data_IF_683272887217
#
_entry.id   IF_683272887217
#
_cell.length_a   1.000
_cell.length_b   1.000
_cell.length_c   1.000
_cell.angle_alpha   90.00
_cell.angle_beta   90.00
_cell.angle_gamma   90.00
#
_symmetry.space_group_name_H-M   'P 1'
#
loop_
_entity.id
_entity.type
_entity.pdbx_description
1 polymer ?
#
# COMPACT_ATOMS: atom_id res chain seq x y z
N UNK A 1 -43.78 10.96 59.99
CA UNK A 1 -43.27 10.23 61.31
C UNK A 1 -42.76 8.97 61.52
N UNK A 2 -41.43 9.34 62.50
CA UNK A 2 -41.06 8.09 62.99
C UNK A 2 -39.69 6.73 62.10
N UNK A 3 -38.82 6.53 62.28
CA UNK A 3 -37.90 6.53 62.75
C UNK A 3 -37.68 5.28 63.01
N UNK A 4 -36.00 4.52 63.03
CA UNK A 4 -35.54 3.54 63.89
C UNK A 4 -35.66 2.35 63.42
N UNK A 5 -34.16 1.73 62.51
CA UNK A 5 -33.08 1.48 63.07
C UNK A 5 -32.95 -0.16 63.45
N UNK A 6 -32.12 -1.00 63.11
CA UNK A 6 -31.10 -1.72 63.23
C UNK A 6 -30.33 -2.47 62.42
N UNK A 7 -28.81 -2.88 62.48
CA UNK A 7 -28.04 -3.46 61.67
C UNK A 7 -28.18 -4.93 62.23
N UNK A 8 -28.11 -5.38 61.19
CA UNK A 8 -27.09 -6.95 61.31
C UNK A 8 -25.92 -7.13 59.90
N UNK A 9 -24.74 -7.44 59.98
CA UNK A 9 -24.02 -7.13 59.01
C UNK A 9 -23.85 -9.12 58.04
N UNK A 10 -23.48 -9.04 57.01
CA UNK A 10 -22.38 -9.95 56.37
C UNK A 10 -22.82 -10.29 55.40
N UNK A 11 -21.85 -11.18 54.43
CA UNK A 11 -21.69 -11.36 53.22
C UNK A 11 -22.03 -10.69 52.04
N UNK A 12 -21.63 -9.70 51.07
CA UNK A 12 -21.16 -9.64 49.74
C UNK A 12 -20.81 -10.71 48.94
N UNK A 13 -21.57 -11.47 47.79
CA UNK A 13 -21.93 -12.06 47.02
C UNK A 13 -22.16 -11.47 45.76
N UNK A 14 -20.88 -10.90 44.75
CA UNK A 14 -21.42 -10.32 44.06
C UNK A 14 -21.49 -11.35 43.07
N UNK A 15 -22.44 -11.96 42.54
CA UNK A 15 -23.15 -12.74 41.13
C UNK A 15 -22.83 -11.93 40.30
N UNK A 16 -22.11 -11.89 39.38
CA UNK A 16 -21.88 -11.47 38.12
C UNK A 16 -22.59 -12.25 36.63
N UNK A 17 -23.92 -11.83 36.60
CA UNK A 17 -24.85 -11.95 35.52
C UNK A 17 -24.17 -11.72 34.16
N UNK A 18 -23.49 -12.62 33.23
CA UNK A 18 -22.73 -12.85 32.55
C UNK A 18 -24.24 -12.31 31.05
N UNK A 19 -23.88 -10.88 30.62
CA UNK A 19 -24.85 -10.46 29.56
C UNK A 19 -24.03 -10.94 28.21
N UNK A 20 -24.58 -12.19 27.85
CA UNK A 20 -23.54 -12.45 26.38
C UNK A 20 -24.36 -11.22 25.25
N UNK A 21 -23.46 -10.63 24.28
CA UNK A 21 -24.00 -9.99 23.54
C UNK A 21 -23.62 -10.78 22.18
N UNK A 22 -23.83 -11.46 21.51
CA UNK A 22 -23.45 -12.29 20.34
C UNK A 22 -23.84 -11.17 19.44
N UNK A 23 -22.41 -10.84 18.43
CA UNK A 23 -22.37 -9.67 17.38
C UNK A 23 -22.43 -10.62 16.34
N UNK A 24 -23.36 -11.43 15.47
CA UNK A 24 -23.77 -11.76 14.28
C UNK A 24 -23.72 -10.86 13.35
N UNK A 25 -22.22 -10.82 12.58
CA UNK A 25 -22.08 -10.20 11.46
C UNK A 25 -23.25 -10.54 10.37
N UNK A 26 -23.81 -9.64 10.13
CA UNK A 26 -24.89 -9.62 8.76
C UNK A 26 -24.26 -9.45 7.56
N UNK A 27 -24.68 -10.45 6.94
CA UNK A 27 -23.94 -10.55 5.18
C UNK A 27 -25.75 -9.29 4.28
N UNK A 28 -25.27 -8.85 3.59
CA UNK A 28 -26.48 -8.59 2.75
C UNK A 28 -26.96 -9.61 1.97
N UNK A 29 -28.25 -9.73 2.17
CA UNK A 29 -29.36 -10.37 1.65
C UNK A 29 -29.68 -9.97 -0.14
N UNK A 30 -29.34 -11.00 -0.51
CA UNK A 30 -29.50 -11.05 -2.56
C UNK A 30 -31.03 -11.31 -2.28
N UNK A 31 -31.40 -10.30 -3.22
CA UNK A 31 -32.94 -10.63 -3.55
C UNK A 31 -33.23 -11.51 -4.78
N UNK A 32 -33.85 -12.56 -4.74
CA UNK A 32 -34.25 -14.23 -5.40
C UNK A 32 -34.33 -13.41 -6.51
N UNK A 33 -34.05 -14.78 -6.89
CA UNK A 33 -35.18 -15.22 -8.34
C UNK A 33 -35.00 -16.84 -8.51
N UNK A 34 -35.96 -17.42 -8.24
CA UNK A 34 -36.26 -18.78 -7.84
C UNK A 34 -35.71 -20.02 -9.54
N UNK A 35 -35.39 -20.98 -9.03
CA UNK A 35 -35.52 -22.23 -9.50
C UNK A 35 -34.56 -23.47 -9.37
N UNK A 36 -35.04 -24.39 -8.48
CA UNK A 36 -34.61 -25.58 -8.86
C UNK A 36 -33.60 -26.54 -8.00
N UNK A 37 -34.31 -27.00 -6.47
CA UNK A 37 -33.89 -27.83 -5.62
C UNK A 37 -33.16 -28.57 -5.84
N UNK A 38 -32.00 -29.17 -5.07
CA UNK A 38 -31.69 -30.16 -4.77
C UNK A 38 -30.59 -30.09 -3.42
N UNK A 39 -31.07 -30.73 -2.05
CA UNK A 39 -30.34 -30.56 -1.35
C UNK A 39 -29.24 -32.05 -1.08
N UNK A 40 -28.37 -31.50 -0.38
CA UNK A 40 -26.82 -32.31 0.16
C UNK A 40 -27.08 -31.14 1.91
N UNK A 41 -27.47 -32.02 2.64
CA UNK A 41 -26.60 -31.47 4.22
C UNK A 41 -25.60 -31.87 4.41
N UNK A 42 -25.19 -30.50 5.07
CA UNK A 42 -23.68 -31.30 5.40
C UNK A 42 -23.37 -31.15 7.37
N UNK A 43 -23.04 -32.06 8.02
CA UNK A 43 -23.12 -32.12 10.07
C UNK A 43 -21.89 -31.42 10.02
N UNK A 44 -22.10 -30.18 10.89
CA UNK A 44 -20.55 -29.65 11.40
C UNK A 44 -19.97 -30.54 12.79
N UNK A 45 -20.73 -31.71 13.44
CA UNK A 45 -20.17 -31.83 14.26
C UNK A 45 -18.91 -32.91 14.71
N UNK A 46 -18.65 -33.09 13.63
CA UNK A 46 -17.44 -34.16 13.93
C UNK A 46 -15.43 -33.98 12.78
N UNK A 47 -14.91 -33.00 13.68
CA UNK A 47 -13.33 -32.61 13.41
C UNK A 47 -13.09 -32.78 15.19
N UNK A 48 -13.03 -33.74 16.02
CA UNK A 48 -12.02 -33.40 16.95
C UNK A 48 -11.41 -34.19 17.67
N UNK A 49 -10.54 -34.95 16.80
CA UNK A 49 -9.36 -36.11 17.81
C UNK A 49 -8.24 -36.36 16.63
N UNK A 50 -7.31 -34.96 16.95
CA UNK A 50 -6.17 -35.58 16.72
C UNK A 50 -4.40 -35.44 17.84
N UNK A 51 -4.62 -36.06 19.01
CA UNK A 51 -4.24 -36.49 19.80
C UNK A 51 -2.65 -36.34 19.12
N UNK A 52 -1.37 -35.37 19.49
CA UNK A 52 -0.18 -35.96 19.94
C UNK A 52 0.39 -35.88 21.09
N UNK A 53 1.08 -37.31 21.00
CA UNK A 53 1.95 -37.72 21.99
C UNK A 53 3.20 -36.92 23.09
N UNK A 54 3.29 -36.83 24.52
CA UNK A 54 4.09 -36.20 24.80
C UNK A 54 5.45 -37.48 24.87
N UNK A 55 6.50 -37.06 24.74
CA UNK A 55 7.85 -37.53 25.72
C UNK A 55 8.75 -37.04 25.75
N UNK A 56 9.43 -37.20 26.61
CA UNK A 56 10.06 -36.63 28.18
C UNK A 56 11.58 -36.41 28.57
N UNK A 57 11.87 -35.43 29.00
CA UNK A 57 12.73 -35.62 30.56
C UNK A 57 13.84 -34.61 30.12
N UNK A 58 13.97 -33.49 31.16
CA UNK A 58 15.54 -33.09 31.45
C UNK A 58 15.63 -31.98 31.68
N UNK A 59 15.50 -31.76 33.47
CA UNK A 59 15.50 -30.64 34.25
C UNK A 59 16.80 -29.87 33.99
N UNK A 60 17.13 -28.40 34.62
CA UNK A 60 17.67 -27.68 35.91
C UNK A 60 17.99 -26.43 35.75
N UNK A 61 17.52 -25.59 36.81
CA UNK A 61 17.60 -24.56 37.59
C UNK A 61 17.02 -22.98 36.74
N UNK A 62 16.64 -22.16 36.96
CA UNK A 62 16.61 -21.30 37.85
C UNK A 62 17.06 -19.59 37.55
N UNK A 63 16.74 -18.86 37.27
CA UNK A 63 15.54 -17.83 38.25
C UNK A 63 15.10 -16.71 37.66
N UNK A 64 14.22 -16.23 38.33
CA UNK A 64 13.44 -14.73 38.05
C UNK A 64 12.30 -14.61 37.13
N UNK A 65 10.96 -15.20 37.28
CA UNK A 65 9.74 -14.39 37.08
C UNK A 65 9.37 -13.61 37.86
N UNK A 66 9.22 -12.25 37.38
CA UNK A 66 7.42 -12.32 37.55
C UNK A 66 7.11 -11.07 38.18
N UNK A 67 7.29 -9.95 36.74
CA UNK A 67 6.33 -8.62 36.96
C UNK A 67 5.45 -8.36 35.44
N UNK A 68 4.13 -7.54 35.68
CA UNK A 68 3.48 -7.02 34.90
C UNK A 68 2.61 -7.67 33.85
N UNK A 69 1.84 -8.29 34.24
CA UNK A 69 0.37 -8.83 34.00
C UNK A 69 -0.61 -7.98 34.44
N UNK A 70 -0.72 -8.19 35.53
CA UNK A 70 -1.64 -7.53 36.06
C UNK A 70 -1.83 -6.11 36.78
N UNK A 71 -0.84 -5.15 36.72
CA UNK A 71 -0.29 -4.03 36.35
C UNK A 71 -1.08 -3.33 35.01
N UNK A 72 -0.70 -4.04 34.13
CA UNK A 72 -1.18 -3.94 32.82
C UNK A 72 -3.05 -4.15 32.60
N UNK A 73 -3.18 -4.52 33.25
CA UNK A 73 -4.87 -4.35 33.26
C UNK A 73 -5.67 -3.89 34.08
N UNK A 74 -4.85 -3.28 35.62
CA UNK A 74 -5.17 -2.49 36.29
C UNK A 74 -5.20 -1.08 36.02
N UNK A 75 -4.08 -0.60 34.51
CA UNK A 75 -4.06 0.28 34.23
C UNK A 75 -5.07 1.30 33.33
N UNK A 76 -5.28 0.27 32.41
CA UNK A 76 -6.81 0.22 31.34
C UNK A 76 -7.92 0.68 31.83
N UNK A 77 -8.28 -0.38 33.22
CA UNK A 77 -9.39 -0.15 33.98
C UNK A 77 -9.75 1.62 34.36
N UNK A 78 -8.72 2.40 34.70
CA UNK A 78 -8.71 3.81 35.12
C UNK A 78 -9.08 4.79 34.53
N UNK A 79 -9.31 4.61 33.24
CA UNK A 79 -9.52 5.50 32.35
C UNK A 79 -10.82 5.75 32.66
N UNK A 80 -11.85 6.58 33.06
CA UNK A 80 -13.44 6.84 32.89
C UNK A 80 -14.30 6.56 31.26
N UNK A 81 -15.50 6.20 31.71
CA UNK A 81 -15.67 5.57 30.04
C UNK A 81 -16.55 6.86 29.19
N UNK A 82 -16.30 8.22 29.28
CA UNK A 82 -16.12 9.04 28.93
C UNK A 82 -15.65 9.89 27.80
N UNK A 83 -14.15 9.31 27.44
CA UNK A 83 -13.58 9.62 26.17
C UNK A 83 -13.12 9.35 25.06
N UNK A 84 -13.89 8.43 24.67
CA UNK A 84 -14.15 7.92 23.49
C UNK A 84 -15.14 8.43 22.60
N UNK A 85 -15.49 9.51 21.56
CA UNK A 85 -16.51 9.98 21.18
C UNK A 85 -16.14 10.01 19.82
N UNK A 86 -16.41 8.99 19.29
CA UNK A 86 -16.56 8.70 17.59
C UNK A 86 -15.13 8.39 16.29
N UNK A 87 -14.66 7.34 16.21
CA UNK A 87 -14.50 7.57 14.90
C UNK A 87 -13.28 6.83 14.86
N UNK A 88 -13.00 5.64 14.30
CA UNK A 88 -11.85 4.94 13.52
C UNK A 88 -10.22 4.63 14.91
N UNK A 89 -10.48 4.08 15.54
CA UNK A 89 -9.18 4.21 16.37
C UNK A 89 -8.11 2.78 15.92
N UNK A 90 -7.07 3.44 15.64
CA UNK A 90 -5.65 2.74 15.48
C UNK A 90 -4.38 3.41 15.67
N UNK A 91 -4.44 4.12 16.18
CA UNK A 91 -3.57 4.96 16.81
C UNK A 91 -2.51 4.00 17.79
N UNK A 92 -1.03 4.22 18.15
CA UNK A 92 0.41 3.51 18.43
C UNK A 92 0.69 4.55 19.40
N UNK A 93 1.63 4.26 20.85
CA UNK A 93 1.93 4.25 21.81
C UNK A 93 2.65 5.47 21.50
N UNK A 94 3.07 5.19 19.76
CA UNK A 94 4.54 6.46 19.05
C UNK A 94 3.77 7.39 18.74
N UNK A 95 2.51 7.32 18.08
CA UNK A 95 1.67 8.40 17.72
C UNK A 95 1.04 9.57 18.78
N UNK A 96 0.79 9.00 19.84
CA UNK A 96 0.87 9.62 21.20
C UNK A 96 1.16 10.74 21.90
N UNK A 97 2.29 9.40 21.80
CA UNK A 97 4.38 10.05 22.52
C UNK A 97 4.27 11.15 21.40
N UNK A 98 4.05 11.69 20.06
CA UNK A 98 4.40 12.72 19.14
C UNK A 98 3.32 13.64 18.85
N UNK A 99 2.48 13.53 19.62
CA UNK A 99 1.51 14.65 19.94
C UNK A 99 1.93 15.10 21.29
N UNK A 100 2.40 14.76 22.23
CA UNK A 100 2.56 15.32 23.92
C UNK A 100 3.93 15.75 24.01
N UNK A 101 4.43 15.53 23.10
CA UNK A 101 5.92 16.38 22.78
C UNK A 101 6.11 17.75 22.22
N UNK A 102 4.68 17.96 21.39
CA UNK A 102 4.36 18.96 20.25
C UNK A 102 3.79 19.78 21.58
N UNK A 103 3.24 19.73 22.60
CA UNK A 103 2.51 20.81 23.36
C UNK A 103 3.21 20.63 25.01
N UNK A 104 4.44 20.76 24.60
CA UNK A 104 5.56 21.24 25.90
C UNK A 104 4.81 22.25 26.61
N UNK A 105 4.12 21.64 27.74
CA UNK A 105 3.42 22.45 28.55
C UNK A 105 1.99 22.17 29.27
N UNK A 106 1.63 21.26 28.38
CA UNK A 106 0.07 20.53 28.98
C UNK A 106 0.31 18.85 29.82
N UNK A 107 0.63 18.24 30.35
CA UNK A 107 0.95 17.28 30.79
C UNK A 107 -0.11 16.06 30.82
N UNK A 108 -1.61 16.17 30.39
CA UNK A 108 -2.79 15.72 30.43
C UNK A 108 -3.41 14.96 29.50
N UNK A 109 -2.53 13.49 29.45
CA UNK A 109 -3.08 12.35 28.63
C UNK A 109 -4.15 12.18 28.29
N UNK A 110 -5.12 12.74 29.06
CA UNK A 110 -6.27 12.65 28.50
C UNK A 110 -7.19 13.50 27.38
N UNK A 111 -6.60 14.29 26.44
CA UNK A 111 -6.77 15.06 25.82
C UNK A 111 -6.43 15.26 24.53
N UNK A 112 -6.54 13.79 23.82
CA UNK A 112 -6.24 13.53 22.21
C UNK A 112 -7.04 13.02 21.49
N UNK A 113 -7.55 13.43 20.69
CA UNK A 113 -8.07 12.69 19.43
C UNK A 113 -7.49 11.98 18.31
N UNK A 114 -7.95 11.27 17.95
CA UNK A 114 -7.35 10.30 16.55
C UNK A 114 -8.94 10.31 15.44
N UNK A 115 -8.14 10.43 14.63
CA UNK A 115 -9.27 10.88 13.10
C UNK A 115 -8.27 10.82 11.78
N UNK A 116 -8.89 9.46 11.22
CA UNK A 116 -8.14 8.82 10.12
C UNK A 116 -6.40 8.83 10.14
N UNK A 117 -6.15 8.32 11.28
CA UNK A 117 -5.09 7.97 11.39
C UNK A 117 -4.27 9.14 11.39
N UNK A 118 -4.53 10.04 12.00
CA UNK A 118 -4.24 11.89 12.49
C UNK A 118 -4.04 11.59 13.83
N UNK A 119 -3.26 12.03 14.64
CA UNK A 119 -3.28 12.11 16.19
C UNK A 119 -3.63 13.88 16.33
N UNK A 120 -5.27 14.64 17.37
CA UNK A 120 -5.02 15.70 17.27
C UNK A 120 -5.24 16.03 18.89
N UNK A 121 -4.55 17.03 19.42
CA UNK A 121 -5.39 17.46 20.53
C UNK A 121 -6.64 17.57 20.61
N UNK A 122 -7.65 17.86 21.35
CA UNK A 122 -8.88 17.91 21.96
C UNK A 122 -9.15 19.39 21.75
N UNK A 123 -7.93 20.35 21.83
CA UNK A 123 -8.55 21.70 20.96
C UNK A 123 -7.95 22.03 19.71
N UNK A 124 -7.15 21.31 19.45
CA UNK A 124 -7.16 21.41 17.68
C UNK A 124 -8.34 21.30 16.99
N UNK A 125 -8.44 22.38 15.75
CA UNK A 125 -9.60 22.49 15.30
C UNK A 125 -9.66 21.02 14.44
N UNK A 126 -10.39 19.69 14.88
CA UNK A 126 -10.52 18.69 13.85
C UNK A 126 -11.32 18.98 12.27
N UNK A 127 -10.67 18.59 11.68
CA UNK A 127 -11.46 18.65 10.13
C UNK A 127 -12.54 17.82 9.99
N UNK A 128 -13.54 17.68 10.53
CA UNK A 128 -14.96 16.99 10.13
C UNK A 128 -14.77 16.10 9.22
N UNK A 129 -14.04 16.29 8.30
CA UNK A 129 -14.00 15.18 6.88
C UNK A 129 -12.27 15.53 6.43
N UNK A 130 -12.11 14.19 6.07
CA UNK A 130 -10.37 14.77 5.37
C UNK A 130 -10.58 15.26 3.88
N UNK A 131 -9.92 16.57 3.44
CA UNK A 131 -9.93 17.01 3.39
C UNK A 131 -9.59 16.61 1.26
N UNK A 132 -10.80 17.18 1.00
CA UNK A 132 -11.40 16.08 -0.55
C UNK A 132 -10.32 16.89 -1.38
N UNK A 133 -9.15 15.65 -1.92
CA UNK A 133 -8.34 16.21 -3.17
C UNK A 133 -8.95 16.94 -4.06
N UNK A 134 -8.33 18.28 -4.47
CA UNK A 134 -8.98 18.93 -5.70
C UNK A 134 -8.69 17.50 -7.02
N UNK A 135 -9.86 18.04 -7.80
CA UNK A 135 -10.15 17.38 -9.15
C UNK A 135 -8.88 18.25 -9.98
N UNK A 136 -8.02 17.90 -10.15
CA UNK A 136 -7.20 18.46 -11.93
C UNK A 136 -7.64 17.44 -12.52
N UNK A 137 -8.08 18.48 -13.48
CA UNK A 137 -7.70 17.99 -15.55
C UNK A 137 -6.63 18.10 -15.65
N UNK A 138 -6.40 17.04 -16.64
CA UNK A 138 -5.37 16.35 -17.09
C UNK A 138 -4.35 18.10 -18.20
N UNK A 139 -3.40 18.44 -17.92
CA UNK A 139 -2.91 19.71 -18.27
C UNK A 139 -1.54 19.62 -19.22
N UNK A 140 -1.74 18.67 -19.74
CA UNK A 140 -0.83 18.09 -20.59
C UNK A 140 0.26 18.62 -20.55
N UNK A 141 1.21 18.46 -19.29
CA UNK A 141 2.12 18.71 -18.59
C UNK A 141 2.43 20.52 -18.49
N UNK A 142 1.66 21.07 -18.13
CA UNK A 142 1.94 22.45 -17.94
C UNK A 142 3.19 22.50 -17.04
N UNK A 143 3.11 21.95 -15.83
CA UNK A 143 3.98 22.82 -15.09
C UNK A 143 5.61 22.62 -15.16
N UNK A 144 5.73 21.45 -16.59
CA UNK A 144 7.18 21.35 -17.32
C UNK A 144 6.88 22.16 -17.86
N UNK A 145 5.82 22.57 -18.89
CA UNK A 145 5.87 23.35 -20.00
C UNK A 145 6.56 25.16 -19.65
N UNK A 146 5.94 25.17 -18.17
CA UNK A 146 5.91 26.51 -17.44
C UNK A 146 7.18 26.62 -16.84
N UNK A 147 7.94 25.26 -16.97
CA UNK A 147 9.03 25.63 -15.31
C UNK A 147 10.37 26.17 -15.94
N UNK A 148 10.74 27.14 -15.10
CA UNK A 148 12.01 28.12 -15.57
C UNK A 148 13.46 26.93 -15.37
N UNK A 149 13.83 26.76 -16.33
CA UNK A 149 14.97 25.71 -16.64
C UNK A 149 16.51 26.66 -16.17
N UNK A 150 16.30 28.03 -16.82
CA UNK A 150 17.41 28.58 -16.04
C UNK A 150 17.53 29.46 -14.85
N UNK A 151 16.23 29.70 -14.13
CA UNK A 151 16.40 29.68 -13.09
C UNK A 151 16.54 29.93 -11.85
N UNK A 152 17.54 28.34 -11.90
CA UNK A 152 17.97 27.65 -10.67
C UNK A 152 19.40 27.07 -10.85
N UNK A 153 20.14 27.71 -9.88
CA UNK A 153 21.95 26.32 -9.78
C UNK A 153 22.30 25.48 -10.77
N UNK A 154 21.16 25.26 -11.64
CA UNK A 154 21.35 23.59 -12.33
C UNK A 154 22.68 24.35 -13.17
N UNK A 155 23.71 23.09 -13.45
CA UNK A 155 25.03 23.55 -14.09
C UNK A 155 24.75 22.87 -15.47
N UNK A 156 25.56 23.80 -16.34
CA UNK A 156 25.04 24.22 -17.54
C UNK A 156 24.44 22.75 -18.56
N UNK A 157 25.53 21.66 -17.91
CA UNK A 157 24.70 20.60 -18.50
C UNK A 157 23.35 19.85 -18.06
N UNK A 158 23.40 20.34 -17.02
CA UNK A 158 22.31 19.73 -16.34
C UNK A 158 20.94 20.08 -16.92
N UNK A 159 21.33 21.76 -16.94
CA UNK A 159 20.15 22.40 -17.97
C UNK A 159 20.02 22.04 -19.26
N UNK A 160 20.70 21.39 -20.13
CA UNK A 160 20.42 20.85 -21.52
C UNK A 160 19.47 19.63 -21.22
N UNK A 161 20.24 18.51 -20.31
CA UNK A 161 19.08 17.38 -20.35
C UNK A 161 18.08 17.29 -19.85
N UNK A 162 17.79 18.85 -18.87
CA UNK A 162 16.45 18.71 -18.19
C UNK A 162 15.33 18.87 -19.55
N UNK A 163 15.83 20.22 -20.31
CA UNK A 163 15.10 20.54 -21.21
C UNK A 163 14.54 19.86 -22.30
N UNK A 164 15.84 19.09 -22.49
CA UNK A 164 15.38 17.68 -23.86
C UNK A 164 14.52 16.68 -23.13
N UNK A 165 14.89 15.93 -21.26
CA UNK A 165 14.11 15.16 -20.80
C UNK A 165 12.45 15.39 -20.36
N UNK A 166 12.60 16.82 -20.25
CA UNK A 166 11.14 17.25 -20.30
C UNK A 166 10.33 17.22 -21.23
N UNK A 167 10.65 17.26 -22.05
CA UNK A 167 9.81 17.04 -23.34
C UNK A 167 9.44 15.66 -23.89
N UNK A 168 10.30 14.39 -23.26
CA UNK A 168 9.85 13.24 -22.94
C UNK A 168 8.48 12.96 -21.92
N UNK A 169 8.78 13.83 -20.71
CA UNK A 169 7.65 13.85 -19.89
C UNK A 169 6.29 14.64 -20.40
N UNK A 170 6.51 15.30 -21.24
CA UNK A 170 5.32 16.24 -22.03
C UNK A 170 4.64 15.53 -22.59
N UNK A 171 5.37 14.81 -23.86
CA UNK A 171 4.99 13.77 -24.71
C UNK A 171 3.47 12.95 -24.14
N UNK A 172 4.56 11.99 -22.54
CA UNK A 172 3.94 10.95 -22.12
C UNK A 172 2.41 11.90 -21.44
N UNK A 173 2.56 12.97 -20.95
CA UNK A 173 1.36 13.70 -20.29
C UNK A 173 0.25 14.04 -20.98
N UNK A 174 1.22 14.29 -22.70
CA UNK A 174 -0.14 14.68 -23.79
C UNK A 174 -0.73 13.23 -24.08
N UNK A 175 -0.11 11.73 -23.72
CA UNK A 175 -0.94 10.83 -24.45
C UNK A 175 -1.81 10.53 -23.37
N UNK A 176 -1.80 10.70 -22.04
CA UNK A 176 -2.57 10.61 -20.51
C UNK A 176 -3.85 11.30 -20.61
N UNK A 177 -3.40 12.70 -21.24
CA UNK A 177 -4.46 13.61 -21.26
C UNK A 177 -5.43 13.11 -22.33
N UNK A 178 -4.95 12.94 -23.41
CA UNK A 178 -5.63 12.64 -24.81
C UNK A 178 -6.73 10.80 -24.23
N UNK A 179 -6.12 10.33 -23.53
CA UNK A 179 -7.02 9.30 -23.06
C UNK A 179 -8.12 9.17 -22.38
N UNK A 180 -7.58 10.34 -21.21
CA UNK A 180 -8.37 10.80 -19.85
C UNK A 180 -9.59 11.64 -20.77
N UNK A 181 -9.03 12.35 -21.38
CA UNK A 181 -10.26 13.52 -22.32
C UNK A 181 -11.46 12.90 -22.81
N UNK A 182 -10.63 11.77 -24.33
CA UNK A 182 -11.71 10.91 -24.56
C UNK A 182 -13.02 9.91 -23.51
N UNK A 183 -12.50 10.28 -22.33
CA UNK A 183 -13.15 8.92 -21.46
C UNK A 183 -13.60 10.01 -19.95
N UNK A 184 -13.93 11.42 -20.54
CA UNK A 184 -14.26 12.14 -18.86
C UNK A 184 -15.24 12.11 -18.21
N UNK A 185 -15.92 10.96 -18.06
CA UNK A 185 -16.22 9.80 -16.61
C UNK A 185 -15.14 9.93 -15.62
N UNK A 186 -13.44 8.95 -16.16
CA UNK A 186 -12.78 9.00 -15.50
C UNK A 186 -12.46 9.82 -14.97
N UNK A 187 -12.92 11.16 -15.24
CA UNK A 187 -11.95 12.76 -14.26
C UNK A 187 -12.66 12.70 -13.38
N UNK A 188 -12.51 11.83 -11.82
CA UNK A 188 -13.33 12.43 -10.54
C UNK A 188 -12.39 12.56 -9.69
N UNK A 189 -12.34 12.98 -8.35
CA UNK A 189 -11.30 13.57 -7.44
C UNK A 189 -11.52 11.89 -6.37
N UNK A 190 -10.42 11.43 -6.33
CA UNK A 190 -10.37 10.44 -5.51
C UNK A 190 -9.78 10.65 -3.90
N UNK A 191 -9.37 10.39 -3.19
CA UNK A 191 -8.43 10.02 -2.24
C UNK A 191 -7.18 9.23 -2.72
N UNK A 192 -6.34 9.91 -2.36
CA UNK A 192 -4.88 9.16 -2.62
C UNK A 192 -3.76 8.66 -1.46
N UNK A 193 -3.17 8.17 -0.97
CA UNK A 193 -2.18 7.67 -0.09
C UNK A 193 -0.67 7.89 -0.73
N UNK A 194 -0.40 9.30 -0.68
CA UNK A 194 0.46 9.83 -1.61
C UNK A 194 1.33 10.30 -0.06
N UNK A 195 2.97 10.25 -1.09
CA UNK A 195 4.28 10.69 -0.19
C UNK A 195 4.15 12.12 -0.65
N UNK A 196 4.08 12.84 0.47
CA UNK A 196 4.44 14.86 0.48
C UNK A 196 5.49 15.06 0.70
N UNK A 197 6.39 15.32 -0.28
CA UNK A 197 7.69 15.91 0.23
C UNK A 197 7.87 17.57 -0.39
N UNK A 198 7.53 18.00 0.40
CA UNK A 198 7.65 19.06 0.50
C UNK A 198 8.49 20.04 1.40
N UNK A 199 10.05 19.25 1.33
CA UNK A 199 11.41 20.08 1.82
C UNK A 199 12.33 19.95 0.83
N UNK A 200 11.96 19.67 -1.04
CA UNK A 200 12.71 19.46 -2.07
C UNK A 200 11.74 20.44 -2.34
N UNK A 201 12.47 20.97 -4.00
CA UNK A 201 12.09 22.24 -4.52
C UNK A 201 12.38 21.89 -5.70
N UNK A 202 11.06 21.59 -6.94
CA UNK A 202 9.91 21.36 -6.51
C UNK A 202 9.56 20.21 -5.42
N UNK A 203 8.39 20.53 -4.89
CA UNK A 203 7.91 19.32 -4.11
C UNK A 203 7.69 18.54 -4.63
N UNK A 204 7.33 17.53 -4.19
CA UNK A 204 7.20 16.27 -5.16
C UNK A 204 5.74 15.59 -3.84
N UNK A 205 4.77 14.94 -4.93
CA UNK A 205 4.01 14.11 -4.85
C UNK A 205 3.79 12.68 -5.26
N UNK A 206 4.03 11.83 -4.72
CA UNK A 206 4.35 10.75 -5.55
C UNK A 206 3.37 9.62 -5.48
N UNK A 207 2.57 8.49 -5.71
CA UNK A 207 1.78 7.67 -5.95
C UNK A 207 2.54 6.25 -5.90
N UNK A 208 3.10 5.56 -4.36
CA UNK A 208 3.03 4.21 -4.75
C UNK A 208 2.41 3.44 -5.13
N UNK A 209 3.06 2.22 -6.12
CA UNK A 209 2.16 1.48 -6.75
C UNK A 209 3.00 -0.10 -7.13
N UNK A 210 2.65 -0.77 -6.48
CA UNK A 210 3.35 -2.21 -6.36
C UNK A 210 3.67 -2.77 -7.41
N UNK A 211 5.15 -3.20 -7.54
CA UNK A 211 5.40 -4.02 -8.54
C UNK A 211 5.82 -3.21 -9.91
N UNK A 212 6.18 -1.86 -9.58
CA UNK A 212 6.85 -1.03 -10.24
C UNK A 212 7.78 0.05 -9.26
N UNK A 213 8.97 -1.37 -8.79
CA UNK A 213 9.66 -0.44 -8.03
C UNK A 213 9.22 0.83 -6.74
N UNK A 214 8.47 0.53 -6.03
CA UNK A 214 7.54 0.89 -5.19
C UNK A 214 8.02 0.81 -3.89
N UNK A 215 8.82 -0.28 -3.63
CA UNK A 215 9.67 -0.74 -2.63
C UNK A 215 11.65 0.07 -2.52
N UNK A 216 11.56 0.36 -3.71
CA UNK A 216 12.76 1.44 -4.27
C UNK A 216 12.48 2.57 -4.02
N UNK A 217 11.87 3.50 -4.56
CA UNK A 217 11.29 4.54 -3.84
C UNK A 217 11.01 5.24 -2.30
N UNK A 218 10.52 4.09 -2.18
CA UNK A 218 10.09 4.13 -0.14
C UNK A 218 11.59 4.33 0.33
N UNK A 219 12.47 3.80 0.00
CA UNK A 219 13.81 3.42 0.24
C UNK A 219 14.27 4.49 -0.11
N UNK A 220 14.39 5.67 -1.25
CA UNK A 220 15.06 6.84 -1.87
C UNK A 220 14.45 7.66 -0.68
N UNK A 221 12.69 7.71 -0.22
CA UNK A 221 12.37 8.76 0.72
C UNK A 221 13.02 8.37 2.00
N UNK A 222 13.22 7.37 2.35
CA UNK A 222 13.97 7.42 3.47
C UNK A 222 15.72 7.86 3.81
N UNK A 223 16.09 7.45 2.19
CA UNK A 223 17.34 8.19 2.57
C UNK A 223 17.45 9.74 2.05
N UNK A 224 16.16 10.50 1.51
CA UNK A 224 16.08 11.59 1.23
C UNK A 224 16.16 12.45 2.72
N UNK A 225 15.15 11.63 3.71
CA UNK A 225 14.93 12.27 5.06
C UNK A 225 15.84 11.61 6.24
N UNK A 226 17.30 11.26 5.81
CA UNK A 226 18.44 10.75 6.18
C UNK A 226 18.35 9.84 7.40
N UNK A 227 17.07 8.86 7.53
CA UNK A 227 16.32 8.16 7.83
C UNK A 227 18.02 7.26 8.72
N UNK A 228 17.57 6.79 9.85
CA UNK A 228 18.83 6.35 10.64
C UNK A 228 20.31 6.48 10.70
N UNK A 229 20.78 7.18 9.99
CA UNK A 229 21.96 7.98 9.43
C UNK A 229 22.69 7.91 10.94
N UNK A 230 22.26 8.58 11.86
CA UNK A 230 23.27 8.83 13.42
C UNK A 230 22.52 7.40 14.51
N UNK A 231 21.74 6.18 13.88
CA UNK A 231 21.31 4.93 14.78
C UNK A 231 22.70 4.50 15.37
N UNK A 232 22.72 4.52 16.61
CA UNK A 232 23.87 4.17 17.94
C UNK A 232 24.30 2.15 17.01
N UNK A 233 23.08 1.62 17.00
CA UNK A 233 23.04 0.03 16.62
C UNK A 233 24.38 0.26 15.06
N UNK A 234 24.43 1.26 14.24
CA UNK A 234 24.90 1.25 13.01
C UNK A 234 26.32 2.07 13.25
N UNK A 235 26.53 2.68 13.92
CA UNK A 235 27.76 3.59 14.13
C UNK A 235 29.55 3.00 14.04
N UNK A 236 29.31 1.56 14.46
CA UNK A 236 30.69 1.33 14.35
C UNK A 236 30.68 0.08 13.07
N UNK A 237 29.62 0.37 11.85
CA UNK A 237 29.42 -0.47 10.72
C UNK A 237 30.08 0.14 9.64
N UNK A 238 31.08 -0.26 9.21
CA UNK A 238 31.54 -0.34 7.40
C UNK A 238 30.44 0.22 6.39
N UNK A 239 30.61 1.62 5.83
CA UNK A 239 29.84 2.66 5.39
C UNK A 239 28.40 1.69 4.24
N UNK A 240 29.07 0.63 3.10
CA UNK A 240 27.98 0.08 2.51
C UNK A 240 27.70 -0.38 3.68
N UNK A 241 27.63 -1.28 4.34
CA UNK A 241 27.28 -2.46 5.24
C UNK A 241 25.96 -1.54 6.33
N UNK A 242 26.31 -0.11 6.59
CA UNK A 242 25.43 1.02 7.23
C UNK A 242 24.49 1.30 6.34
N UNK A 243 24.61 1.95 5.26
CA UNK A 243 23.62 1.95 4.09
C UNK A 243 22.91 0.78 3.67
N UNK A 244 23.29 0.10 3.67
CA UNK A 244 22.15 -1.08 3.46
C UNK A 244 21.18 -1.32 4.68
N UNK A 245 21.93 -1.20 5.60
CA UNK A 245 21.57 -1.78 7.23
C UNK A 245 20.10 -0.68 7.71
N UNK A 246 20.87 0.52 7.43
CA UNK A 246 19.11 1.77 7.59
C UNK A 246 18.31 1.54 6.79
N UNK A 247 18.13 0.58 6.33
CA UNK A 247 16.67 1.08 5.34
C UNK A 247 15.71 -0.74 5.72
N UNK A 248 16.53 -1.61 6.88
CA UNK A 248 15.69 -2.80 7.23
C UNK A 248 14.54 -2.11 8.33
N UNK A 249 13.40 -3.44 8.00
CA UNK A 249 12.83 -3.11 8.78
C UNK A 249 12.66 -3.74 10.17
N UNK A 250 14.14 -4.62 10.55
CA UNK A 250 14.39 -4.14 11.90
C UNK A 250 14.81 -3.27 12.75
N UNK A 251 15.27 -2.13 11.96
CA UNK A 251 15.78 -0.76 12.49
C UNK A 251 14.54 0.35 11.86
N UNK A 252 13.15 -0.08 11.83
CA UNK A 252 11.92 1.15 12.21
C UNK A 252 11.70 1.05 10.09
N UNK A 253 12.46 0.69 9.43
CA UNK A 253 12.54 1.10 8.22
C UNK A 253 10.87 0.40 7.87
N UNK A 254 9.46 0.97 6.97
CA UNK A 254 9.21 0.61 6.37
C UNK A 254 8.11 1.42 5.89
N UNK A 255 6.69 1.12 4.88
CA UNK A 255 6.16 2.25 4.05
C UNK A 255 5.31 3.09 5.04
N UNK A 256 4.83 2.65 6.24
CA UNK A 256 4.67 3.96 7.17
C UNK A 256 5.51 4.80 7.64
N UNK A 257 6.70 4.31 7.78
CA UNK A 257 7.71 5.73 8.47
C UNK A 257 7.72 6.32 7.22
N UNK A 258 7.67 6.07 6.02
CA UNK A 258 7.66 7.06 4.63
C UNK A 258 6.48 7.95 4.78
N UNK A 259 5.38 7.65 5.28
CA UNK A 259 4.09 8.50 5.04
C UNK A 259 3.92 9.04 6.33
N UNK A 260 4.90 8.65 7.55
CA UNK A 260 5.26 9.64 8.72
C UNK A 260 6.17 10.96 8.56
N UNK A 261 7.05 10.43 7.91
CA UNK A 261 8.13 11.43 7.93
C UNK A 261 7.60 12.23 6.79
N UNK A 262 6.85 12.42 5.38
CA UNK A 262 6.17 12.71 4.69
C UNK A 262 4.53 12.92 4.95
N UNK A 263 4.28 13.39 5.45
CA UNK A 263 2.64 13.91 5.75
C UNK A 263 2.09 14.57 5.32
N UNK A 264 0.85 14.99 4.59
CA UNK A 264 0.34 15.74 3.87
C UNK A 264 0.38 17.44 5.04
N UNK A 265 0.11 18.07 4.20
CA UNK A 265 -0.10 19.87 4.88
C UNK A 265 -1.59 19.37 5.61
N UNK A 266 -0.99 20.17 7.01
CA UNK A 266 -2.60 20.37 7.60
C UNK A 266 -3.38 20.90 7.42
N UNK A 267 -3.26 22.29 6.75
CA UNK A 267 -4.35 23.23 6.22
C UNK A 267 -4.77 23.32 5.23
N UNK A 268 -6.05 23.41 4.75
CA UNK A 268 -6.65 23.26 3.74
C UNK A 268 -6.11 23.97 2.24
N UNK A 269 -5.93 25.21 2.90
CA UNK A 269 -5.07 25.90 1.76
C UNK A 269 -3.85 25.81 0.86
N UNK A 270 -2.93 25.24 2.39
CA UNK A 270 -1.62 25.10 2.19
C UNK A 270 -1.94 23.69 1.18
N UNK A 271 -2.76 22.74 1.81
CA UNK A 271 -2.98 21.26 1.32
C UNK A 271 -3.51 21.60 -0.60
N UNK A 272 -4.12 22.00 -0.80
CA UNK A 272 -5.00 22.71 -2.15
C UNK A 272 -3.68 23.39 -2.82
N UNK A 273 -3.05 24.13 -2.32
CA UNK A 273 -2.11 24.93 -2.93
C UNK A 273 -0.64 23.81 -3.03
N UNK A 274 -0.33 23.04 -2.55
CA UNK A 274 0.47 22.20 -2.67
C UNK A 274 0.29 21.08 -3.83
N UNK A 275 -0.85 20.28 -3.63
CA UNK A 275 -1.15 19.04 -4.51
C UNK A 275 -1.41 20.09 -5.52
N UNK A 276 -1.61 21.56 -5.81
CA UNK A 276 -1.80 21.75 -7.39
C UNK A 276 -0.07 22.47 -7.88
N UNK A 277 0.43 22.71 -7.23
CA UNK A 277 1.68 23.33 -7.40
C UNK A 277 3.52 22.48 -7.70
N UNK A 278 2.84 21.51 -7.07
CA UNK A 278 3.49 20.01 -6.71
C UNK A 278 3.82 19.09 -7.99
N UNK A 279 5.18 18.49 -8.18
CA UNK A 279 5.29 17.55 -9.17
C UNK A 279 4.48 16.33 -8.85
N UNK A 280 3.89 16.14 -9.42
CA UNK A 280 2.94 14.93 -9.24
C UNK A 280 3.69 13.52 -9.90
N UNK A 281 3.89 12.27 -9.43
CA UNK A 281 5.18 11.60 -9.87
C UNK A 281 4.46 10.43 -9.81
N UNK A 282 4.35 9.28 -10.45
CA UNK A 282 4.04 7.58 -10.92
C UNK A 282 5.10 7.43 -11.49
N UNK A 283 5.46 6.23 -10.94
CA UNK A 283 6.23 5.36 -11.73
C UNK A 283 5.34 4.06 -12.13
N UNK A 284 5.35 3.47 -13.92
CA UNK A 284 5.14 2.73 -14.62
C UNK A 284 5.83 2.02 -15.39
N UNK A 285 5.42 0.40 -15.58
CA UNK A 285 5.93 -0.51 -16.65
C UNK A 285 4.80 -1.39 -17.06
N UNK A 286 5.26 -1.74 -17.78
CA UNK A 286 4.33 -2.85 -19.44
C UNK A 286 3.57 -3.74 -18.31
N UNK A 287 2.07 -3.42 -18.20
CA UNK A 287 1.12 -4.11 -17.22
C UNK A 287 0.84 -5.37 -17.15
N UNK A 288 1.20 -6.12 -18.11
CA UNK A 288 1.32 -7.97 -18.05
C UNK A 288 2.84 -8.37 -17.25
N UNK A 289 3.71 -6.99 -17.58
CA UNK A 289 5.08 -7.47 -17.05
C UNK A 289 4.47 -6.90 -15.52
N UNK A 290 4.73 -6.07 -14.96
CA UNK A 290 3.72 -5.82 -13.58
C UNK A 290 2.78 -7.22 -12.78
N UNK A 291 1.80 -7.12 -13.60
CA UNK A 291 1.43 -8.21 -13.35
C UNK A 291 2.15 -10.02 -12.95
N UNK A 292 2.82 -10.39 -13.67
CA UNK A 292 3.94 -11.13 -13.76
C UNK A 292 4.54 -10.84 -12.58
N UNK A 293 5.29 -9.70 -12.08
CA UNK A 293 5.81 -9.54 -11.27
C UNK A 293 5.19 -9.48 -9.78
N UNK A 294 3.86 -9.26 -9.74
CA UNK A 294 2.54 -9.46 -8.52
C UNK A 294 2.72 -10.69 -8.33
N UNK A 295 2.35 -11.90 -9.36
CA UNK A 295 2.26 -13.35 -9.28
C UNK A 295 3.47 -14.06 -8.85
N UNK A 296 4.61 -14.01 -9.04
CA UNK A 296 5.96 -13.62 -8.40
C UNK A 296 6.17 -14.09 -7.40
N UNK A 297 5.80 -13.04 -6.91
CA UNK A 297 5.69 -12.54 -5.55
C UNK A 297 5.02 -12.49 -4.67
N UNK A 298 3.21 -12.83 -4.92
CA UNK A 298 2.72 -13.14 -3.66
C UNK A 298 1.93 -14.67 -4.08
N UNK A 299 2.06 -15.47 -5.51
CA UNK A 299 1.55 -16.88 -5.33
C UNK A 299 2.28 -18.06 -5.40
N UNK A 300 3.70 -17.29 -5.45
CA UNK A 300 5.03 -18.62 -5.96
C UNK A 300 5.86 -18.67 -4.22
N UNK A 301 5.51 -18.16 -3.45
CA UNK A 301 5.63 -18.20 -2.15
C UNK A 301 4.93 -18.64 -0.97
N UNK A 302 5.81 -19.57 -0.37
CA UNK A 302 5.09 -19.91 1.33
C UNK A 302 4.64 -18.76 2.14
N UNK A 303 5.33 -17.83 2.00
CA UNK A 303 5.74 -16.85 3.57
C UNK A 303 5.72 -15.23 2.03
N UNK A 304 4.37 -15.09 1.76
CA UNK A 304 4.28 -13.94 0.53
C UNK A 304 3.68 -12.57 1.57
N UNK A 305 4.73 -11.90 1.53
CA UNK A 305 4.47 -10.64 2.61
C UNK A 305 3.52 -9.38 1.94
N UNK A 306 3.10 -8.57 2.47
CA UNK A 306 2.85 -8.37 3.86
C UNK A 306 1.90 -9.24 4.61
N UNK A 307 1.64 -10.15 6.02
CA UNK A 307 0.95 -11.29 5.93
C UNK A 307 -0.51 -10.93 6.12
N UNK A 308 -0.60 -9.89 6.19
CA UNK A 308 -2.42 -9.11 6.78
C UNK A 308 -3.14 -9.50 5.64
N UNK A 309 -2.45 -9.96 4.11
CA UNK A 309 -3.28 -9.88 3.06
C UNK A 309 -3.47 -10.96 3.07
N UNK A 310 -3.25 -12.26 3.88
CA UNK A 310 -3.66 -13.78 3.86
C UNK A 310 -3.45 -14.31 2.12
N UNK A 311 -2.24 -13.98 1.71
CA UNK A 311 -2.32 -14.27 0.56
C UNK A 311 -1.75 -16.16 0.00
N UNK A 312 -1.52 -16.55 1.45
CA UNK A 312 -2.08 -18.40 1.78
C UNK A 312 -3.20 -18.77 1.45
N UNK A 313 -4.48 -18.19 2.19
CA UNK A 313 -5.22 -18.80 1.68
C UNK A 313 -6.04 -18.16 0.31
N UNK A 314 -5.70 -17.28 0.13
CA UNK A 314 -5.99 -17.09 -1.47
C UNK A 314 -5.05 -17.39 -2.91
N UNK A 315 -3.82 -18.12 -2.23
CA UNK A 315 -3.56 -19.27 -3.32
C UNK A 315 -3.91 -20.58 -3.11
N UNK A 316 -4.61 -21.00 -1.87
CA UNK A 316 -5.23 -21.98 -1.83
C UNK A 316 -6.56 -21.88 -2.37
N UNK A 317 -7.17 -20.73 -2.12
CA UNK A 317 -8.37 -20.73 -2.92
C UNK A 317 -8.86 -20.82 -4.36
N UNK A 318 -7.64 -20.50 -5.10
CA UNK A 318 -7.50 -20.37 -6.30
C UNK A 318 -7.00 -21.44 -6.51
N UNK A 319 -5.86 -22.38 -6.55
CA UNK A 319 -5.89 -24.23 -6.44
C UNK A 319 -7.36 -25.10 -6.35
N UNK A 320 -8.05 -24.57 -5.27
CA UNK A 320 -9.24 -25.86 -4.92
C UNK A 320 -10.26 -25.36 -6.39
N UNK A 321 -10.11 -24.19 -6.74
CA UNK A 321 -11.31 -23.54 -7.47
C UNK A 321 -10.77 -23.71 -8.70
N UNK A 322 -9.84 -23.92 -9.31
CA UNK A 322 -9.13 -23.22 -10.78
C UNK A 322 -8.24 -24.43 -10.91
N UNK A 323 -8.17 -25.79 -10.45
CA UNK A 323 -7.02 -26.72 -10.54
C UNK A 323 -7.74 -28.13 -11.13
N UNK A 324 -8.37 -28.33 -12.13
CA UNK A 324 -8.62 -29.68 -12.08
C UNK A 324 -8.20 -30.79 -11.08
N UNK A 325 -9.27 -31.72 -11.16
CA UNK A 325 -9.32 -32.62 -10.02
C UNK A 325 -8.15 -34.07 -10.79
N UNK A 326 -8.54 -34.55 -12.30
CA UNK A 326 -7.38 -35.02 -12.93
C UNK A 326 -6.23 -34.33 -13.57
N UNK A 327 -5.44 -33.74 -12.85
CA UNK A 327 -4.66 -32.58 -13.50
C UNK A 327 -3.05 -33.23 -12.29
N UNK A 328 -2.16 -33.53 -12.78
CA UNK A 328 -1.07 -33.71 -12.99
C UNK A 328 0.39 -32.62 -12.00
N UNK A 329 -0.88 -31.40 -11.77
CA UNK A 329 0.14 -30.54 -11.37
C UNK A 329 -0.08 -30.72 -9.38
N UNK A 330 0.99 -30.98 -8.79
CA UNK A 330 1.05 -31.20 -7.29
C UNK A 330 2.32 -29.35 -6.79
N UNK A 331 2.18 -28.92 -7.38
CA UNK A 331 2.63 -27.94 -6.60
C UNK A 331 2.03 -27.14 -5.62
N UNK A 332 2.50 -26.60 -4.18
CA UNK A 332 1.78 -26.35 -3.39
C UNK A 332 0.78 -24.76 -3.34
N UNK A 333 1.04 -24.38 -4.94
CA UNK A 333 1.33 -22.74 -5.24
C UNK A 333 0.45 -22.80 -6.69
N UNK A 334 -0.54 -21.75 -6.87
CA UNK A 334 -1.14 -21.29 -8.14
C UNK A 334 -0.33 -21.42 -9.76
N UNK A 335 -0.52 -22.07 -10.40
CA UNK A 335 0.17 -21.88 -11.52
C UNK A 335 -0.29 -20.63 -12.14
N UNK A 336 0.72 -20.19 -13.17
CA UNK A 336 -0.01 -18.94 -13.84
C UNK A 336 -1.02 -18.82 -14.60
N UNK A 337 -1.24 -19.76 -15.44
CA UNK A 337 -2.97 -19.79 -15.98
C UNK A 337 -4.11 -19.86 -14.78
N UNK A 338 -3.85 -20.64 -13.77
CA UNK A 338 -4.85 -20.40 -12.45
C UNK A 338 -5.21 -18.70 -12.05
N UNK A 339 -4.02 -18.66 -11.83
CA UNK A 339 -4.11 -17.18 -11.22
C UNK A 339 -4.58 -16.00 -12.46
N UNK A 340 -4.09 -16.22 -13.71
CA UNK A 340 -4.78 -15.43 -14.24
C UNK A 340 -6.63 -15.29 -14.72
N UNK A 341 -6.87 -16.53 -14.84
CA UNK A 341 -8.34 -16.52 -14.17
C UNK A 341 -9.40 -16.46 -13.27
N UNK A 342 -8.39 -16.66 -12.21
CA UNK A 342 -8.75 -15.94 -10.83
C UNK A 342 -8.86 -14.17 -11.18
N UNK A 343 -7.86 -13.51 -11.91
CA UNK A 343 -8.28 -12.42 -11.86
C UNK A 343 -9.01 -11.84 -13.03
N UNK A 344 -9.42 -12.81 -14.36
CA UNK A 344 -10.30 -12.49 -15.27
C UNK A 344 -12.02 -12.46 -14.17
N UNK A 345 -12.16 -13.72 -13.68
CA UNK A 345 -13.03 -14.11 -12.89
C UNK A 345 -13.97 -13.05 -11.85
N UNK A 346 -12.42 -13.11 -10.76
CA UNK A 346 -12.57 -12.12 -9.43
C UNK A 346 -13.40 -10.17 -10.24
N UNK A 347 -12.57 -9.94 -11.08
CA UNK A 347 -12.83 -8.52 -11.68
C UNK A 347 -13.71 -8.20 -12.45
N UNK A 348 -14.53 -9.51 -13.17
CA UNK A 348 -15.66 -10.04 -14.28
C UNK A 348 -16.39 -8.58 -14.23
N UNK A 349 -16.72 -8.08 -13.00
CA UNK A 349 -17.92 -7.01 -13.02
C UNK A 349 -17.70 -5.75 -12.75
N UNK A 350 -16.19 -5.38 -12.89
CA UNK A 350 -15.59 -4.11 -12.43
C UNK A 350 -15.54 -3.12 -13.73
N UNK A 351 -16.03 -2.27 -13.27
CA UNK A 351 -16.41 -0.98 -14.80
C UNK A 351 -15.82 0.44 -14.18
N UNK A 352 -16.09 0.54 -13.05
CA UNK A 352 -15.99 1.91 -12.13
C UNK A 352 -14.15 1.77 -11.30
N UNK A 353 -14.30 3.05 -10.42
CA UNK A 353 -13.18 3.59 -9.95
C UNK A 353 -13.66 2.68 -8.50
N UNK A 354 -14.80 2.77 -8.17
CA UNK A 354 -15.84 2.03 -6.54
C UNK A 354 -15.05 0.50 -6.64
N UNK A 355 -15.32 -0.11 -7.83
CA UNK A 355 -14.84 -1.40 -7.86
C UNK A 355 -13.69 -1.84 -7.54
N UNK A 356 -12.68 -1.03 -7.71
CA UNK A 356 -11.41 -1.52 -7.78
C UNK A 356 -11.26 -1.09 -5.90
N UNK A 357 -11.95 -0.64 -5.38
CA UNK A 357 -11.87 -0.44 -3.69
C UNK A 357 -11.69 -1.48 -2.80
N UNK A 358 -11.98 -2.77 -3.11
CA UNK A 358 -11.66 -3.87 -1.98
C UNK A 358 -10.84 -4.91 -2.60
N UNK A 359 -10.00 -4.42 -3.82
CA UNK A 359 -8.81 -5.92 -4.16
C UNK A 359 -7.15 -5.70 -3.84
N UNK A 360 -6.44 -6.89 -3.62
CA UNK A 360 -4.79 -6.73 -3.75
C UNK A 360 -4.93 -5.58 -4.70
N UNK A 361 -4.26 -4.50 -3.72
CA UNK A 361 -3.40 -3.48 -4.55
C UNK A 361 -2.29 -3.90 -5.41
N UNK A 362 -1.78 -5.29 -5.39
CA UNK A 362 -0.47 -5.34 -6.21
C UNK A 362 -0.85 -5.57 -7.78
N UNK A 363 -2.10 -5.69 -8.06
CA UNK A 363 -2.39 -6.03 -9.28
C UNK A 363 -3.53 -5.27 -9.96
N UNK A 364 -4.14 -4.38 -9.08
CA UNK A 364 -5.07 -3.36 -9.46
C UNK A 364 -4.57 -1.92 -10.68
N UNK A 365 -5.14 -1.89 -11.14
CA UNK A 365 -4.74 -0.61 -12.76
C UNK A 365 -4.39 0.27 -12.02
N UNK A 366 -3.21 0.94 -12.47
CA UNK A 366 -2.71 2.29 -12.53
C UNK A 366 -3.93 3.06 -12.60
N UNK A 367 -4.83 3.41 -13.33
CA UNK A 367 -5.77 3.95 -13.58
C UNK A 367 -7.14 4.26 -12.26
N UNK A 368 -6.98 2.84 -11.71
CA UNK A 368 -8.12 2.94 -10.70
C UNK A 368 -7.58 3.19 -9.61
N UNK A 369 -6.05 2.90 -9.18
CA UNK A 369 -5.00 2.99 -7.86
C UNK A 369 -5.01 4.44 -7.68
N UNK A 370 -4.52 4.70 -8.64
CA UNK A 370 -3.72 6.33 -8.29
C UNK A 370 -4.35 7.03 -9.14
N UNK A 371 -5.70 6.91 -9.50
CA UNK A 371 -6.55 8.23 -10.20
C UNK A 371 -6.07 9.17 -11.14
N UNK A 372 -5.55 7.87 -12.00
CA UNK A 372 -4.67 8.75 -13.43
C UNK A 372 -5.11 10.39 -13.92
N UNK A 373 -6.67 10.20 -13.98
CA UNK A 373 -6.93 10.96 -14.36
C UNK A 373 -7.40 12.36 -14.04
N UNK A 374 -7.98 12.03 -12.93
CA UNK A 374 -8.35 13.03 -11.51
C UNK A 374 -6.63 13.66 -11.23
N UNK A 375 -5.55 13.45 -10.90
CA UNK A 375 -4.34 13.75 -10.12
C UNK A 375 -3.30 14.69 -11.24
N UNK A 376 -3.78 14.85 -12.28
CA UNK A 376 -2.62 15.35 -13.39
C UNK A 376 -1.36 15.16 -13.12
N UNK A 377 -0.51 13.85 -13.27
CA UNK A 377 0.69 13.14 -13.02
C UNK A 377 1.39 14.31 -14.21
N UNK A 378 2.17 14.86 -13.79
CA UNK A 378 3.44 15.36 -14.94
C UNK A 378 4.52 14.88 -15.05
N UNK A 379 4.95 13.64 -14.11
CA UNK A 379 6.52 13.23 -14.38
C UNK A 379 5.88 11.92 -13.92
N UNK A 380 5.97 11.04 -14.98
CA UNK A 380 5.26 9.85 -15.35
C UNK A 380 6.91 9.52 -15.54
N UNK A 381 7.64 8.56 -14.48
CA UNK A 381 8.56 7.33 -14.91
C UNK A 381 8.62 6.18 -15.28
N UNK A 382 9.30 5.49 -16.19
CA UNK A 382 9.09 4.01 -17.51
C UNK A 382 10.50 3.12 -16.77
N UNK A 383 9.43 2.18 -15.83
CA UNK A 383 10.88 0.48 -15.64
C UNK A 383 11.89 0.90 -16.86
N UNK A 384 11.14 1.03 -17.43
CA UNK A 384 11.77 0.86 -19.30
C UNK A 384 13.38 1.83 -19.30
N UNK A 385 12.96 2.99 -18.89
CA UNK A 385 13.91 4.19 -19.24
C UNK A 385 14.20 4.84 -17.93
N UNK A 386 14.66 3.99 -16.80
CA UNK A 386 14.44 4.51 -14.99
C UNK A 386 15.83 5.38 -14.92
N UNK A 387 16.70 4.80 -15.50
CA UNK A 387 18.06 5.39 -15.45
C UNK A 387 17.79 6.71 -15.84
N UNK A 388 17.37 6.95 -17.20
CA UNK A 388 17.58 8.89 -17.42
C UNK A 388 16.27 9.38 -16.75
N UNK A 389 14.93 8.62 -16.73
CA UNK A 389 13.70 8.89 -15.57
C UNK A 389 14.42 9.29 -14.31
N UNK A 390 14.93 8.65 -13.57
CA UNK A 390 14.92 8.60 -12.30
C UNK A 390 16.13 10.30 -12.26
N UNK A 391 17.21 10.05 -13.32
CA UNK A 391 18.28 11.02 -13.21
C UNK A 391 17.37 12.48 -13.34
N UNK A 392 16.24 12.89 -14.06
CA UNK A 392 15.36 13.52 -14.54
C UNK A 392 15.10 14.23 -13.07
N UNK A 393 14.32 13.29 -12.43
CA UNK A 393 13.42 13.34 -11.14
C UNK A 393 14.44 14.29 -10.29
N UNK A 394 15.67 13.64 -9.61
CA UNK A 394 17.09 13.96 -9.25
C UNK A 394 17.42 14.94 -9.42
N UNK A 395 17.74 15.81 -10.38
CA UNK A 395 17.97 16.46 -10.90
C UNK A 395 17.18 17.62 -10.76
N UNK A 396 15.84 17.61 -11.37
CA UNK A 396 14.86 19.02 -11.27
C UNK A 396 14.36 18.85 -9.91
N UNK A 397 14.32 18.15 -8.79
CA UNK A 397 13.88 18.53 -7.42
C UNK A 397 15.24 18.35 -6.46
N UNK A 398 16.10 18.70 -7.43
CA UNK A 398 18.16 18.96 -6.13
C UNK A 398 17.89 17.71 -5.49
N UNK A 399 17.51 16.22 -5.57
CA UNK A 399 17.92 15.22 -4.40
C UNK A 399 19.27 15.02 -4.32
N UNK A 400 20.04 15.71 -3.70
CA UNK A 400 21.48 15.88 -3.67
C UNK A 400 21.49 14.32 -2.96
N UNK A 401 21.09 13.93 -1.96
CA UNK A 401 21.50 12.40 -1.64
C UNK A 401 21.07 11.57 -2.26
N UNK A 402 20.30 11.38 -3.47
CA UNK A 402 20.57 10.86 -4.70
C UNK A 402 21.51 10.57 -5.69
N UNK A 403 22.30 12.04 -5.38
CA UNK A 403 22.99 12.34 -6.72
C UNK A 403 24.67 11.30 -6.64
N UNK A 404 24.69 11.08 -5.40
CA UNK A 404 26.12 10.01 -5.42
C UNK A 404 25.72 8.73 -5.03
N UNK A 405 24.85 8.57 -5.56
CA UNK A 405 24.55 6.46 -5.42
C UNK A 405 25.24 5.94 -6.68
N UNK A 406 26.75 5.92 -6.23
CA UNK A 406 27.78 4.85 -7.89
C UNK A 406 27.08 3.44 -8.08
N UNK A 407 25.77 2.97 -6.91
CA UNK A 407 25.84 1.42 -7.27
C UNK A 407 24.17 1.44 -6.60
N UNK A 408 23.15 1.40 -7.95
CA UNK A 408 21.57 1.24 -7.68
C UNK A 408 21.78 -0.47 -7.21
N UNK A 409 21.63 -0.18 -5.98
CA UNK A 409 20.84 -1.04 -5.23
C UNK A 409 19.83 -2.45 -6.00
N UNK A 410 18.85 -1.47 -6.98
CA UNK A 410 17.69 -1.62 -7.80
C UNK A 410 17.73 -2.46 -8.85
N UNK A 411 18.99 -2.36 -9.44
CA UNK A 411 19.59 -4.06 -9.53
C UNK A 411 18.88 -5.62 -8.84
N UNK A 412 18.08 -6.05 -9.39
CA UNK A 412 17.92 -7.66 -8.44
C UNK A 412 19.25 -8.19 -9.43
N UNK A 413 20.23 -8.28 -9.04
CA UNK A 413 21.65 -8.35 -9.80
C UNK A 413 21.52 -9.88 -10.19
N UNK A 414 20.62 -10.94 -9.69
CA UNK A 414 20.54 -12.09 -9.28
C UNK A 414 20.10 -13.01 -10.21
N UNK A 415 18.75 -12.60 -10.74
CA UNK A 415 17.52 -13.05 -11.30
C UNK A 415 17.35 -12.50 -12.44
N UNK A 416 16.69 -13.61 -13.11
CA UNK A 416 15.63 -13.01 -14.52
C UNK A 416 14.79 -12.10 -13.95
N UNK A 417 14.54 -10.81 -14.28
CA UNK A 417 13.61 -9.77 -14.34
C UNK A 417 11.96 -10.12 -14.52
N UNK A 418 11.28 -9.89 -14.23
CA UNK A 418 9.87 -10.10 -15.11
C UNK A 418 9.53 -10.09 -16.11
N UNK A 419 10.45 -8.90 -16.86
CA UNK A 419 10.39 -8.34 -17.95
C UNK A 419 11.06 -10.11 -18.93
N UNK A 420 12.34 -10.46 -18.44
CA UNK A 420 13.12 -11.27 -19.08
C UNK A 420 12.37 -13.18 -19.06
N UNK A 421 11.61 -13.06 -18.54
CA UNK A 421 10.81 -14.03 -18.59
C UNK A 421 9.25 -14.21 -19.42
N UNK A 422 8.53 -12.64 -19.01
CA UNK A 422 6.68 -12.67 -19.65
C UNK A 422 6.72 -13.64 -20.56
N UNK A 423 7.39 -13.37 -21.77
CA UNK A 423 6.93 -14.59 -22.93
C UNK A 423 6.65 -16.18 -22.07
N UNK A 424 7.85 -16.89 -21.35
CA UNK A 424 7.34 -17.96 -21.21
C UNK A 424 6.15 -18.32 -20.23
N UNK A 425 5.69 -17.01 -19.23
CA UNK A 425 4.73 -17.39 -18.98
C UNK A 425 3.74 -16.66 -19.32
N UNK A 426 3.74 -15.98 -20.20
CA UNK A 426 2.28 -15.65 -21.25
C UNK A 426 1.92 -16.60 -21.81
N UNK A 427 3.37 -17.34 -22.79
CA UNK A 427 2.89 -18.68 -23.73
C UNK A 427 1.88 -20.02 -22.93
N UNK A 428 1.87 -19.83 -21.45
CA UNK A 428 1.04 -20.89 -21.45
C UNK A 428 0.00 -20.74 -21.31
N UNK A 429 -1.03 -19.63 -21.25
CA UNK A 429 -2.17 -18.63 -21.44
C UNK A 429 -2.82 -18.96 -22.94
N UNK A 430 -4.30 -19.44 -22.34
CA UNK A 430 -4.98 -19.48 -23.89
C UNK A 430 -5.07 -18.04 -24.71
N UNK A 431 -4.97 -17.92 -25.76
CA UNK A 431 -5.59 -17.03 -26.76
C UNK A 431 -6.79 -16.26 -25.89
N UNK A 432 -7.31 -16.98 -25.42
CA UNK A 432 -8.91 -16.15 -24.55
C UNK A 432 -8.51 -15.23 -23.59
N UNK A 433 -7.53 -16.43 -22.91
CA UNK A 433 -7.43 -15.61 -21.68
C UNK A 433 -6.24 -14.11 -21.90
N UNK A 434 -5.54 -14.51 -22.56
CA UNK A 434 -4.46 -13.26 -23.08
C UNK A 434 -5.27 -12.25 -23.97
N UNK A 435 -6.27 -12.51 -24.12
CA UNK A 435 -7.28 -10.82 -25.25
C UNK A 435 -8.20 -10.59 -23.97
N UNK A 436 -8.79 -11.50 -23.35
CA UNK A 436 -9.63 -10.73 -21.99
C UNK A 436 -8.78 -10.24 -20.67
N UNK A 437 -7.65 -10.61 -20.74
CA UNK A 437 -6.71 -9.49 -19.97
C UNK A 437 -6.41 -8.70 -20.51
N UNK A 438 -5.85 -8.64 -21.74
CA UNK A 438 -5.48 -7.43 -22.36
C UNK A 438 -7.02 -6.53 -22.02
N UNK A 439 -7.60 -6.74 -22.37
CA UNK A 439 -9.32 -5.96 -22.39
C UNK A 439 -8.93 -5.62 -20.75
N UNK A 440 -9.27 -6.04 -19.90
CA UNK A 440 -8.85 -6.10 -18.30
C UNK A 440 -8.16 -4.85 -18.24
N UNK A 441 -6.47 -4.38 -18.59
CA UNK A 441 -5.97 -3.62 -18.50
C UNK A 441 -5.76 -2.66 -19.30
N UNK A 442 -6.81 -2.54 -20.64
CA UNK A 442 -6.32 -2.08 -21.94
C UNK A 442 -6.35 -0.53 -21.59
N UNK A 443 -7.02 -0.02 -20.58
CA UNK A 443 -7.26 1.59 -19.90
C UNK A 443 -5.49 2.11 -19.93
N UNK A 444 -4.64 1.08 -18.56
CA UNK A 444 -3.22 1.31 -18.37
C UNK A 444 -2.40 1.15 -19.78
N UNK A 445 -2.48 -0.03 -20.61
CA UNK A 445 -1.91 0.03 -22.19
C UNK A 445 -2.11 1.08 -22.97
N UNK A 446 -3.68 2.14 -23.03
CA UNK A 446 -3.69 3.07 -23.45
C UNK A 446 -2.97 4.38 -22.83
N UNK A 447 -3.17 4.26 -21.56
CA UNK A 447 -2.40 6.03 -20.56
C UNK A 447 -0.85 5.55 -20.97
N UNK A 448 -0.53 4.50 -21.25
CA UNK A 448 0.81 4.72 -20.52
C UNK A 448 1.47 4.34 -22.13
N UNK A 449 0.50 4.31 -23.26
CA UNK A 449 1.62 3.92 -24.49
C UNK A 449 2.34 2.93 -24.43
N UNK A 450 1.86 1.53 -23.94
CA UNK A 450 2.36 0.12 -24.29
C UNK A 450 1.78 -0.77 -25.22
N UNK A 451 2.56 -1.40 -25.91
CA UNK A 451 1.81 -2.50 -26.91
C UNK A 451 1.64 -3.80 -26.32
N UNK A 452 0.98 -4.63 -26.78
CA UNK A 452 1.10 -5.68 -26.31
C UNK A 452 2.08 -6.71 -27.26
N UNK A 453 2.56 -6.26 -28.11
CA UNK A 453 3.52 -6.42 -29.25
C UNK A 453 4.98 -6.29 -27.83
N UNK A 454 4.87 -5.62 -27.11
CA UNK A 454 5.95 -5.44 -26.32
C UNK A 454 6.62 -6.45 -25.02
N UNK A 455 5.55 -7.23 -25.35
CA UNK A 455 5.96 -8.97 -24.70
C UNK A 455 6.21 -9.96 -25.82
N UNK A 456 7.44 -9.97 -26.18
CA UNK A 456 7.24 -11.60 -27.01
C UNK A 456 6.43 -12.66 -26.84
N UNK A 457 4.71 -12.81 -26.97
CA UNK A 457 4.08 -13.59 -26.53
C UNK A 457 4.06 -15.00 -27.12
N UNK A 458 4.62 -14.31 -28.98
CA UNK A 458 4.27 -15.54 -30.12
C UNK A 458 5.65 -16.32 -30.62
N UNK A 459 6.83 -16.73 -29.91
CA UNK A 459 8.03 -17.18 -30.85
C UNK A 459 7.77 -18.38 -31.31
N UNK A 460 6.36 -18.93 -31.02
CA UNK A 460 5.93 -20.73 -31.65
C UNK A 460 4.84 -20.04 -32.26
N UNK A 461 4.75 -20.13 -33.53
CA UNK A 461 3.43 -20.32 -34.36
C UNK A 461 3.63 -19.52 -35.62
N UNK A 462 3.97 -19.23 -36.00
CA UNK A 462 4.27 -18.91 -37.72
C UNK A 462 3.69 -20.51 -38.39
N UNK A 463 2.52 -20.35 -38.51
CA UNK A 463 1.62 -21.10 -39.65
C UNK A 463 -0.09 -20.48 -39.93
#
# INVERSE_FOLDING_TARGET
MFNSAKNTRIFAIFTLASTFVYYKYKTPELSAYEFGENEVTFDLNKISNYRAESDSGGEVSSDESGETTTERRNMIERMTPDVIKNMDVDATEEDISAVMNRHKGNHDERNIIVVNNLVYHVNDTIPEKPFKYPLLKPSEGKILREFDYNGRNYRNKDRRFLKEHAQVMIKRTKKVAKVCNARSKMITSKELHLVWDTKHSPSILYCPIYKVASTSWMINFLRLAHFNEDHPALKDMKPRKKERNRFRNKYGASQDKVYELYPPPRGRDEFVHTYRHSLRVIVVRHPFTRLLSAYRDKMTKMEPKPLEYRFRDLQLHIITKYRPVDSEETSPFPTFPEFIQYILDSTKNFVTLEDWKQNVVCWTPYWAQCNVCGADYNVILKLETIEEDERFLITLSNLEELKEIKTPEWRHLNNKTSDDVAPKYYSQLSRLQIRQLYQRYLLDFMLFDYHIRDIDINSDEEE
#
